data_IF_419995915274
#
_entry.id   IF_419995915274
#
_cell.length_a   1.000
_cell.length_b   1.000
_cell.length_c   1.000
_cell.angle_alpha   90.00
_cell.angle_beta   90.00
_cell.angle_gamma   90.00
#
_symmetry.space_group_name_H-M   'P 1'
#
loop_
_entity.id
_entity.type
_entity.pdbx_description
1 polymer ?
#
# COMPACT_ATOMS: atom_id res chain seq x y z
N UNK A 1 4.66 112.12 -27.99
CA UNK A 1 5.20 111.13 -28.79
C UNK A 1 5.19 109.97 -27.73
N UNK A 2 4.39 108.28 -27.60
CA UNK A 2 4.55 107.33 -27.22
C UNK A 2 5.54 107.03 -26.86
N UNK A 3 5.82 106.32 -25.22
CA UNK A 3 5.07 104.55 -25.14
C UNK A 3 4.58 104.35 -23.98
N UNK A 4 3.76 103.48 -23.62
CA UNK A 4 3.60 102.91 -22.06
C UNK A 4 4.37 101.69 -22.45
N UNK A 5 4.87 101.11 -20.91
CA UNK A 5 4.91 100.14 -20.38
C UNK A 5 4.16 99.51 -19.22
N UNK A 6 3.64 98.98 -19.26
CA UNK A 6 2.75 97.77 -18.37
C UNK A 6 3.77 96.74 -17.98
N UNK A 7 4.31 96.50 -17.03
CA UNK A 7 4.40 94.58 -16.70
C UNK A 7 4.13 94.29 -15.58
N UNK A 8 3.42 93.17 -15.34
CA UNK A 8 2.50 92.21 -15.03
C UNK A 8 3.11 91.32 -13.73
N UNK A 9 2.45 91.19 -12.22
CA UNK A 9 2.53 90.00 -11.81
C UNK A 9 2.45 88.64 -12.22
N UNK A 10 3.36 87.63 -12.24
CA UNK A 10 3.20 86.46 -12.42
C UNK A 10 3.41 85.49 -11.28
N UNK A 11 2.01 84.73 -11.03
CA UNK A 11 1.76 84.11 -10.50
C UNK A 11 2.01 82.26 -10.75
N UNK A 12 3.19 81.64 -9.88
CA UNK A 12 3.53 80.49 -9.85
C UNK A 12 2.40 79.53 -9.56
N UNK A 13 2.03 78.40 -10.87
CA UNK A 13 0.97 77.76 -10.47
C UNK A 13 1.82 76.43 -10.67
N UNK A 14 1.78 75.80 -9.16
CA UNK A 14 2.07 74.82 -8.85
C UNK A 14 1.31 73.22 -9.49
N UNK A 15 1.55 72.73 -10.32
CA UNK A 15 0.96 71.37 -10.69
C UNK A 15 0.96 70.14 -9.28
N UNK A 16 0.15 69.90 -9.35
CA UNK A 16 0.18 68.34 -8.65
C UNK A 16 -0.67 67.16 -9.50
N UNK A 17 0.79 66.43 -9.57
CA UNK A 17 0.43 65.23 -10.42
C UNK A 17 -0.03 64.09 -9.47
N UNK A 18 -1.30 63.72 -9.82
CA UNK A 18 -1.98 62.30 -9.55
C UNK A 18 -1.84 61.17 -9.96
N UNK A 19 -0.79 60.32 -9.41
CA UNK A 19 -0.78 59.36 -9.83
C UNK A 19 -1.83 58.11 -9.63
N UNK A 20 -2.58 57.20 -10.29
CA UNK A 20 -3.63 56.31 -9.62
C UNK A 20 -2.72 55.26 -9.71
N UNK A 21 -2.93 54.46 -8.39
CA UNK A 21 -2.64 53.47 -8.09
C UNK A 21 -3.86 52.44 -8.77
N UNK A 22 -3.25 51.91 -9.48
CA UNK A 22 -4.33 51.08 -10.23
C UNK A 22 -3.64 49.31 -9.82
N UNK A 23 -4.33 48.67 -8.74
CA UNK A 23 -4.02 47.26 -7.56
C UNK A 23 -4.90 46.67 -9.20
N UNK A 24 -4.22 45.95 -9.50
CA UNK A 24 -4.14 44.84 -10.42
C UNK A 24 -4.48 43.67 -9.74
N UNK A 25 -5.74 43.09 -9.19
CA UNK A 25 -6.22 41.95 -8.92
C UNK A 25 -6.22 40.98 -9.51
N UNK A 26 -4.59 40.54 -9.71
CA UNK A 26 -4.50 39.12 -10.78
C UNK A 26 -5.44 38.14 -9.73
N UNK A 27 -6.52 37.71 -10.33
CA UNK A 27 -7.37 36.94 -9.63
C UNK A 27 -6.73 35.26 -10.31
N UNK A 28 -5.49 34.53 -9.17
CA UNK A 28 -5.47 33.72 -9.39
C UNK A 28 -6.86 32.20 -9.47
N UNK A 29 -7.04 31.64 -10.93
CA UNK A 29 -7.88 30.58 -10.68
C UNK A 29 -7.22 29.76 -9.83
N UNK A 30 -7.70 29.15 -8.91
CA UNK A 30 -6.93 27.83 -8.52
C UNK A 30 -7.53 26.93 -9.30
N UNK A 31 -6.98 26.11 -10.46
CA UNK A 31 -7.36 24.99 -10.81
C UNK A 31 -7.74 23.76 -9.61
N UNK A 32 -8.71 23.41 -9.58
CA UNK A 32 -9.16 22.57 -8.62
C UNK A 32 -8.93 21.31 -9.99
N UNK A 33 -8.02 20.62 -8.91
CA UNK A 33 -7.90 19.07 -9.64
C UNK A 33 -8.39 18.74 -8.76
N UNK A 34 -9.14 18.03 -10.19
CA UNK A 34 -10.20 16.51 -9.10
C UNK A 34 -9.30 15.67 -8.92
N UNK A 35 -9.70 15.37 -8.22
CA UNK A 35 -8.54 14.10 -6.94
C UNK A 35 -9.72 13.00 -7.31
N UNK A 36 -8.92 12.22 -8.68
CA UNK A 36 -9.79 10.59 -8.91
C UNK A 36 -9.41 9.61 -7.50
N UNK A 37 -10.32 9.77 -7.46
CA UNK A 37 -10.88 8.57 -5.97
C UNK A 37 -9.75 7.24 -6.24
N UNK A 38 -9.43 7.07 -5.06
CA UNK A 38 -8.24 5.89 -5.07
C UNK A 38 -8.99 4.36 -6.00
N UNK A 39 -8.46 3.62 -6.74
CA UNK A 39 -8.85 2.19 -7.14
C UNK A 39 -7.89 1.33 -7.57
N UNK A 40 -8.12 0.14 -7.31
CA UNK A 40 -7.29 -1.26 -7.54
C UNK A 40 -7.76 -1.96 -8.45
N UNK A 41 -7.19 -2.37 -9.78
CA UNK A 41 -7.58 -2.65 -11.42
C UNK A 41 -6.77 -4.27 -10.59
N UNK A 42 -7.58 -6.07 -10.18
CA UNK A 42 -7.10 -6.97 -9.88
C UNK A 42 -6.57 -7.74 -11.79
N UNK A 43 -5.61 -8.43 -10.88
CA UNK A 43 -4.94 -9.07 -12.62
C UNK A 43 -6.63 -10.13 -12.93
N UNK A 44 -6.84 -10.46 -14.09
CA UNK A 44 -7.69 -11.34 -14.54
C UNK A 44 -6.88 -12.83 -14.74
N UNK A 45 -6.52 -12.85 -13.60
CA UNK A 45 -6.37 -14.44 -12.95
C UNK A 45 -7.07 -14.87 -11.96
N UNK A 46 -6.89 -16.39 -11.94
CA UNK A 46 -7.88 -16.83 -10.82
C UNK A 46 -6.65 -17.79 -9.64
N UNK A 47 -6.78 -18.26 -8.88
CA UNK A 47 -5.93 -19.24 -7.62
C UNK A 47 -5.97 -20.08 -8.75
N UNK A 48 -4.70 -21.10 -8.54
CA UNK A 48 -4.47 -22.13 -8.84
C UNK A 48 -5.33 -23.21 -8.24
N UNK A 49 -5.85 -24.66 -9.12
CA UNK A 49 -6.73 -25.48 -8.55
C UNK A 49 -5.41 -25.70 -7.43
N UNK A 50 -6.53 -25.77 -5.81
CA UNK A 50 -6.22 -26.26 -4.70
C UNK A 50 -6.97 -27.72 -4.13
N UNK A 51 -6.25 -28.77 -3.80
CA UNK A 51 -6.73 -29.69 -3.24
C UNK A 51 -7.67 -29.43 -1.73
N UNK A 52 -8.62 -29.06 -1.53
CA UNK A 52 -8.67 -29.19 -0.20
C UNK A 52 -8.60 -29.93 1.07
N UNK A 53 -8.19 -29.93 1.90
CA UNK A 53 -7.45 -30.95 2.94
C UNK A 53 -9.24 -30.76 4.13
N UNK A 54 -9.61 -32.21 3.58
CA UNK A 54 -10.83 -32.96 4.06
C UNK A 54 -10.81 -33.29 5.75
N UNK A 55 -10.72 -32.41 6.69
CA UNK A 55 -10.06 -32.96 8.36
C UNK A 55 -10.38 -31.81 8.97
N UNK A 56 -11.43 -32.24 9.37
CA UNK A 56 -11.72 -31.28 10.78
C UNK A 56 -11.49 -31.79 12.24
N UNK A 57 -10.76 -31.26 12.88
CA UNK A 57 -10.25 -31.70 14.22
C UNK A 57 -10.73 -30.73 15.21
N UNK A 58 -10.89 -31.09 16.73
CA UNK A 58 -11.23 -30.55 17.69
C UNK A 58 -9.84 -29.61 17.76
N UNK A 59 -9.98 -28.41 17.77
CA UNK A 59 -8.67 -27.25 18.25
C UNK A 59 -8.58 -26.24 19.05
N UNK A 60 -7.40 -26.23 19.60
CA UNK A 60 -7.82 -24.74 20.58
C UNK A 60 -7.79 -23.74 19.38
N UNK A 61 -7.79 -22.66 20.28
CA UNK A 61 -8.20 -21.46 19.57
C UNK A 61 -6.80 -21.29 18.65
N UNK A 62 -5.64 -21.38 18.53
CA UNK A 62 -5.01 -21.76 17.59
C UNK A 62 -4.47 -22.13 16.24
N UNK A 63 -5.10 -23.52 16.73
CA UNK A 63 -5.51 -24.82 15.55
C UNK A 63 -6.61 -24.09 14.39
N UNK A 64 -7.68 -23.48 14.88
CA UNK A 64 -8.42 -22.63 13.66
C UNK A 64 -8.76 -22.10 13.21
N UNK A 65 -8.68 -22.33 11.87
CA UNK A 65 -7.59 -21.86 10.76
C UNK A 65 -9.29 -21.41 10.39
N UNK A 66 -9.64 -20.15 9.86
CA UNK A 66 -10.66 -19.19 9.55
C UNK A 66 -10.92 -19.12 8.34
N UNK A 67 -10.09 -18.75 7.65
CA UNK A 67 -9.94 -18.63 5.99
C UNK A 67 -8.50 -19.13 5.67
N UNK A 68 -7.96 -19.49 4.43
CA UNK A 68 -6.82 -19.65 3.26
C UNK A 68 -5.97 -18.43 3.87
N UNK A 69 -6.39 -17.58 4.65
CA UNK A 69 -5.08 -16.30 5.01
C UNK A 69 -5.31 -16.03 6.21
N UNK A 70 -6.02 -16.33 7.27
CA UNK A 70 -6.48 -16.40 8.42
C UNK A 70 -6.04 -17.53 9.52
N UNK A 71 -5.74 -17.28 10.61
CA UNK A 71 -5.48 -18.49 11.56
C UNK A 71 -4.82 -17.92 12.96
N UNK A 72 -5.32 -18.43 14.12
CA UNK A 72 -4.67 -17.88 15.20
C UNK A 72 -4.77 -16.25 15.55
N UNK A 73 -5.27 -15.64 14.95
CA UNK A 73 -5.61 -14.29 15.37
C UNK A 73 -4.19 -13.67 14.33
N UNK A 74 -3.84 -14.15 13.36
CA UNK A 74 -2.77 -13.71 12.25
C UNK A 74 -3.29 -13.94 11.09
N UNK A 75 -3.90 -12.79 10.11
CA UNK A 75 -3.97 -12.11 9.12
C UNK A 75 -2.80 -11.90 7.83
N UNK A 76 -2.96 -12.81 7.24
CA UNK A 76 -1.84 -12.81 5.63
C UNK A 76 -2.68 -11.66 4.92
N UNK A 77 -2.04 -10.29 4.43
CA UNK A 77 -2.44 -9.44 3.47
C UNK A 77 -2.05 -9.90 2.41
N UNK A 78 -2.49 -11.35 1.52
CA UNK A 78 -2.64 -11.83 -0.05
C UNK A 78 -4.00 -11.33 -0.11
N UNK A 79 -3.54 -11.28 -1.59
CA UNK A 79 -5.57 -11.35 -2.02
C UNK A 79 -6.27 -12.85 -1.91
N UNK A 80 -7.42 -12.86 -2.11
CA UNK A 80 -7.87 -14.14 -1.66
C UNK A 80 -8.88 -14.97 -3.19
N UNK A 81 -8.85 -13.93 -4.21
CA UNK A 81 -9.39 -14.80 -5.19
C UNK A 81 -8.59 -14.55 -6.77
N UNK A 82 -7.31 -14.07 -6.55
CA UNK A 82 -6.22 -13.74 -7.54
C UNK A 82 -5.28 -13.76 -7.16
N UNK A 83 -4.05 -13.58 -7.91
CA UNK A 83 -2.74 -13.90 -7.55
C UNK A 83 -2.06 -12.57 -7.36
N UNK A 84 -1.34 -12.64 -6.10
CA UNK A 84 -0.95 -11.15 -6.15
C UNK A 84 -0.02 -10.95 -6.66
N UNK A 85 0.29 -9.90 -7.46
CA UNK A 85 1.45 -9.25 -8.06
C UNK A 85 2.38 -8.64 -7.10
N UNK A 86 3.49 -8.13 -7.40
CA UNK A 86 5.24 -7.46 -7.10
C UNK A 86 5.88 -7.37 -8.11
N UNK A 87 6.50 -6.29 -8.17
CA UNK A 87 7.89 -5.55 -8.48
C UNK A 87 9.29 -6.05 -8.19
N UNK A 88 8.63 -6.65 -6.89
CA UNK A 88 10.60 -6.63 -5.99
C UNK A 88 11.09 -8.18 -6.23
N UNK A 89 12.11 -8.00 -6.59
CA UNK A 89 12.91 -8.97 -6.92
C UNK A 89 12.81 -10.18 -5.38
N UNK A 90 12.69 -9.31 -4.16
CA UNK A 90 12.36 -9.97 -3.22
C UNK A 90 11.25 -8.90 -2.12
N UNK A 91 10.25 -9.75 -2.02
CA UNK A 91 8.80 -8.96 -1.66
C UNK A 91 8.83 -8.82 -0.34
N UNK A 92 8.51 -8.31 -0.06
CA UNK A 92 7.92 -8.32 1.38
C UNK A 92 6.43 -8.23 1.37
N UNK A 93 6.29 -9.19 2.56
CA UNK A 93 5.05 -9.59 2.75
C UNK A 93 4.06 -9.23 4.23
N UNK A 94 2.94 -8.49 4.02
CA UNK A 94 2.57 -7.67 4.81
C UNK A 94 1.81 -8.60 5.69
N UNK A 95 1.55 -9.10 6.67
CA UNK A 95 0.67 -9.59 7.80
C UNK A 95 0.17 -8.52 9.19
N UNK A 96 -0.95 -9.18 9.53
CA UNK A 96 -1.56 -8.68 11.02
C UNK A 96 -1.63 -9.66 11.74
N UNK A 97 -0.90 -9.57 13.19
CA UNK A 97 -1.73 -10.08 14.36
C UNK A 97 -2.26 -9.22 15.25
N UNK A 98 -3.27 -9.83 15.73
CA UNK A 98 -3.89 -9.39 16.80
C UNK A 98 -3.03 -9.72 18.47
N UNK A 99 -3.96 -9.96 19.17
CA UNK A 99 -3.69 -10.55 20.59
C UNK A 99 -3.45 -11.63 20.15
N UNK A 100 -2.56 -12.74 20.26
CA UNK A 100 -1.44 -14.06 19.42
C UNK A 100 -1.30 -14.33 20.35
N UNK A 101 -1.25 -16.07 21.15
CA UNK A 101 0.14 -16.51 21.53
C UNK A 101 0.51 -17.17 20.81
N UNK A 102 1.35 -16.92 19.03
CA UNK A 102 2.09 -17.66 18.52
C UNK A 102 3.50 -16.48 19.05
N UNK A 103 4.07 -16.95 19.07
CA UNK A 103 5.69 -16.50 19.27
C UNK A 103 6.26 -16.69 18.10
N UNK A 104 6.23 -17.67 17.30
CA UNK A 104 7.16 -17.85 16.10
C UNK A 104 6.29 -18.44 14.79
N UNK A 105 6.40 -18.22 13.63
CA UNK A 105 5.91 -18.83 12.62
C UNK A 105 7.06 -18.83 11.85
N UNK A 106 7.16 -20.00 10.82
CA UNK A 106 7.29 -21.24 9.86
C UNK A 106 7.18 -20.52 8.33
N UNK A 107 7.69 -20.35 7.44
CA UNK A 107 7.88 -19.36 6.39
C UNK A 107 8.40 -20.26 5.60
N UNK A 108 7.57 -20.49 4.16
CA UNK A 108 7.70 -21.27 2.81
C UNK A 108 6.98 -21.06 1.83
N UNK A 109 8.36 -20.45 0.77
CA UNK A 109 8.12 -20.00 -0.53
C UNK A 109 8.30 -21.08 -1.67
N UNK A 110 7.35 -21.94 -2.30
CA UNK A 110 7.52 -22.74 -3.46
C UNK A 110 7.16 -22.07 -4.98
N UNK A 111 7.79 -22.63 -6.08
CA UNK A 111 7.47 -22.48 -6.91
C UNK A 111 5.89 -23.25 -7.80
N UNK A 112 5.20 -23.03 -8.82
CA UNK A 112 4.53 -24.00 -9.00
C UNK A 112 4.78 -25.54 -9.56
N UNK A 113 5.74 -25.96 -9.27
CA UNK A 113 6.44 -27.05 -9.43
C UNK A 113 6.20 -27.54 -8.04
N UNK A 114 6.06 -27.37 -6.98
CA UNK A 114 6.73 -27.86 -5.69
C UNK A 114 7.85 -27.21 -5.19
N UNK A 115 8.99 -27.14 -6.00
CA UNK A 115 10.47 -26.53 -5.80
C UNK A 115 10.42 -25.64 -4.55
N UNK A 116 11.26 -25.65 -3.63
CA UNK A 116 11.41 -24.90 -2.55
C UNK A 116 12.40 -23.62 -3.20
N UNK A 117 11.83 -22.60 -3.01
CA UNK A 117 12.79 -21.62 -3.32
C UNK A 117 13.47 -20.76 -1.53
N UNK A 118 12.70 -21.06 -1.02
CA UNK A 118 12.69 -20.20 0.76
C UNK A 118 12.23 -20.88 1.55
N UNK A 119 12.97 -21.09 2.56
CA UNK A 119 11.94 -21.41 4.02
C UNK A 119 12.79 -20.77 5.13
N UNK A 120 11.89 -20.22 6.35
CA UNK A 120 12.72 -19.76 7.61
C UNK A 120 11.79 -19.79 8.72
N UNK A 121 12.23 -19.53 9.87
CA UNK A 121 11.41 -19.18 10.85
C UNK A 121 11.54 -17.68 11.28
N UNK A 122 10.66 -17.14 11.94
CA UNK A 122 10.70 -15.56 12.57
C UNK A 122 10.02 -15.42 14.07
N UNK A 123 10.38 -14.87 14.77
CA UNK A 123 10.07 -14.28 15.68
C UNK A 123 9.29 -13.44 15.80
N UNK A 124 8.03 -13.62 16.64
CA UNK A 124 6.84 -12.64 16.76
C UNK A 124 7.14 -11.73 18.37
N UNK A 125 6.90 -10.25 18.03
CA UNK A 125 6.86 -9.24 18.80
C UNK A 125 5.66 -9.49 20.20
N UNK A 126 5.77 -9.36 21.22
CA UNK A 126 4.83 -9.63 22.16
C UNK A 126 3.34 -8.69 22.25
N UNK A 127 3.93 -7.51 21.07
CA UNK A 127 2.81 -6.68 20.85
C UNK A 127 2.46 -6.75 19.53
N UNK A 128 1.65 -7.10 19.07
CA UNK A 128 1.27 -7.28 17.60
C UNK A 128 0.23 -6.60 17.10
N UNK A 129 0.81 -5.37 15.78
CA UNK A 129 -0.29 -5.42 14.70
C UNK A 129 0.11 -5.42 13.38
N UNK A 130 0.70 -4.61 12.88
CA UNK A 130 1.14 -4.94 11.54
C UNK A 130 2.83 -5.44 11.19
N UNK A 131 2.93 -6.40 10.68
CA UNK A 131 4.84 -7.32 10.65
C UNK A 131 4.59 -7.50 9.45
N UNK A 132 5.99 -7.87 8.90
CA UNK A 132 6.26 -7.91 7.63
C UNK A 132 7.24 -9.20 7.47
N UNK A 133 7.23 -10.19 6.71
CA UNK A 133 7.48 -11.50 6.43
C UNK A 133 8.98 -10.92 5.22
N UNK A 134 9.90 -10.84 5.18
CA UNK A 134 10.67 -10.78 4.40
C UNK A 134 11.85 -11.88 4.04
N UNK A 135 11.92 -11.70 2.60
CA UNK A 135 13.04 -12.97 2.33
C UNK A 135 14.11 -12.38 2.50
N UNK A 136 15.44 -13.05 3.15
CA UNK A 136 17.00 -13.14 3.48
C UNK A 136 17.59 -12.66 1.59
N UNK A 137 18.71 -11.75 2.14
CA UNK A 137 19.14 -11.24 0.64
C UNK A 137 19.84 -12.16 -0.08
N UNK A 138 20.18 -12.82 0.81
CA UNK A 138 21.35 -14.01 -0.17
C UNK A 138 19.83 -15.08 -0.23
N UNK A 139 18.77 -15.53 -0.19
CA UNK A 139 17.56 -15.81 -0.66
C UNK A 139 17.55 -15.41 -2.72
N UNK A 140 17.60 -16.42 -3.42
CA UNK A 140 17.62 -16.51 -4.76
C UNK A 140 15.88 -15.73 -5.05
N UNK A 141 16.32 -14.69 -5.63
CA UNK A 141 15.21 -13.75 -6.64
C UNK A 141 13.76 -14.23 -6.84
N UNK A 142 13.00 -13.82 -7.01
CA UNK A 142 11.72 -14.22 -7.71
C UNK A 142 11.98 -13.95 -9.13
N UNK A 143 11.63 -15.32 -9.86
CA UNK A 143 11.95 -15.12 -11.25
C UNK A 143 10.58 -14.50 -11.94
N UNK A 144 10.39 -13.20 -12.55
CA UNK A 144 9.47 -12.70 -13.39
C UNK A 144 8.77 -13.60 -14.27
N UNK A 145 7.44 -13.52 -14.49
CA UNK A 145 6.14 -14.11 -14.84
C UNK A 145 6.54 -15.41 -14.42
N UNK A 146 7.40 -16.00 -12.93
CA UNK A 146 6.76 -17.23 -12.10
C UNK A 146 5.82 -16.52 -11.31
N UNK A 147 4.54 -17.84 -11.22
CA UNK A 147 3.90 -18.06 -9.68
C UNK A 147 4.34 -18.96 -8.97
N UNK A 148 4.36 -18.38 -7.60
CA UNK A 148 5.03 -19.06 -5.78
C UNK A 148 3.64 -18.82 -5.58
N UNK A 149 3.51 -19.82 -4.58
CA UNK A 149 3.10 -20.16 -3.22
C UNK A 149 3.81 -19.41 -2.12
N UNK A 150 3.39 -18.66 -1.34
CA UNK A 150 3.60 -18.09 -0.07
C UNK A 150 2.96 -18.88 0.62
N UNK A 151 3.49 -19.84 1.71
CA UNK A 151 2.67 -20.19 3.52
C UNK A 151 3.14 -19.47 4.38
N UNK A 152 2.43 -19.40 5.28
CA UNK A 152 3.26 -18.96 6.94
C UNK A 152 2.68 -19.70 7.25
N UNK A 153 2.93 -20.39 8.45
CA UNK A 153 2.81 -21.70 9.14
C UNK A 153 2.93 -20.97 10.96
N UNK A 154 1.74 -20.42 11.12
CA UNK A 154 1.69 -20.19 12.65
C UNK A 154 2.19 -21.65 13.95
N UNK A 155 2.78 -20.95 15.04
CA UNK A 155 3.51 -22.37 15.82
C UNK A 155 2.92 -22.06 16.52
N UNK A 156 1.95 -23.13 17.14
CA UNK A 156 0.65 -23.30 18.31
C UNK A 156 1.35 -23.51 19.32
N UNK A 157 2.47 -24.41 19.35
CA UNK A 157 3.07 -25.07 20.60
C UNK A 157 4.35 -25.09 20.46
N UNK A 158 5.22 -25.56 21.28
CA UNK A 158 6.73 -25.73 21.09
C UNK A 158 7.59 -25.85 19.97
N UNK A 159 6.84 -26.92 18.89
CA UNK A 159 7.36 -26.81 17.84
C UNK A 159 6.98 -27.11 16.35
N UNK A 160 7.24 -26.68 15.36
CA UNK A 160 6.35 -27.16 14.25
C UNK A 160 5.78 -28.30 14.37
N UNK A 161 4.64 -28.29 14.06
CA UNK A 161 3.59 -29.31 13.88
C UNK A 161 2.83 -29.75 12.15
N UNK A 162 2.46 -31.02 11.91
CA UNK A 162 2.19 -31.39 10.81
C UNK A 162 0.12 -30.69 11.04
N UNK A 163 0.05 -30.17 12.06
CA UNK A 163 -1.43 -29.55 12.95
C UNK A 163 -1.46 -28.58 12.71
N UNK A 164 -0.66 -27.43 12.41
CA UNK A 164 -0.38 -26.12 12.86
C UNK A 164 -1.00 -25.53 11.83
N UNK A 165 -2.17 -24.62 11.65
CA UNK A 165 -2.62 -24.09 10.73
C UNK A 165 -1.50 -23.27 9.40
N UNK A 166 -1.72 -23.30 8.56
CA UNK A 166 -1.27 -22.91 7.09
C UNK A 166 -2.03 -21.56 6.63
N UNK A 167 -1.66 -20.37 7.06
CA UNK A 167 -2.31 -18.97 6.02
C UNK A 167 -1.24 -19.23 4.38
N UNK A 168 -1.84 -19.05 3.53
CA UNK A 168 -1.92 -18.86 2.44
C UNK A 168 -1.74 -18.18 1.42
N UNK A 169 -0.95 -17.57 0.75
CA UNK A 169 -1.29 -16.52 -0.18
C UNK A 169 -0.30 -17.10 -1.64
N UNK A 170 -0.43 -16.53 -2.99
CA UNK A 170 0.19 -16.63 -4.06
C UNK A 170 0.72 -14.92 -4.70
N UNK A 171 1.95 -15.31 -5.08
CA UNK A 171 2.75 -14.09 -5.63
C UNK A 171 3.06 -14.64 -7.15
N UNK A 172 3.51 -13.37 -7.91
CA UNK A 172 3.50 -13.48 -8.73
C UNK A 172 4.57 -11.80 -9.48
N UNK A 173 5.88 -12.46 -9.88
CA UNK A 173 7.13 -11.18 -9.88
C UNK A 173 6.49 -10.69 -11.38
N UNK A 174 6.27 -9.47 -11.76
CA UNK A 174 6.21 -8.91 -12.94
C UNK A 174 7.47 -7.91 -13.42
N UNK A 175 8.08 -7.67 -14.76
CA UNK A 175 8.74 -6.24 -14.69
C UNK A 175 7.55 -5.16 -15.43
N UNK A 176 7.85 -4.11 -14.57
CA UNK A 176 6.47 -3.38 -15.24
C UNK A 176 7.07 -2.75 -16.57
N UNK A 177 6.50 -1.85 -17.45
CA UNK A 177 6.67 -1.19 -18.53
C UNK A 177 7.68 0.25 -17.76
N UNK A 178 8.60 0.84 -18.32
CA UNK A 178 9.04 2.38 -17.91
C UNK A 178 7.79 3.48 -17.40
N UNK A 179 7.15 3.41 -18.52
CA UNK A 179 5.80 4.30 -18.39
C UNK A 179 4.93 4.20 -17.85
N UNK A 180 5.23 3.03 -16.62
CA UNK A 180 4.30 2.67 -15.60
C UNK A 180 4.83 2.65 -14.19
N UNK A 181 6.20 3.34 -14.31
CA UNK A 181 7.17 3.52 -13.64
C UNK A 181 6.71 5.30 -12.53
N UNK A 182 6.36 5.14 -11.42
CA UNK A 182 6.19 6.18 -11.09
C UNK A 182 7.27 7.34 -11.24
N UNK A 183 7.13 9.18 -11.16
CA UNK A 183 8.24 10.02 -11.19
C UNK A 183 8.61 10.27 -9.70
N UNK A 184 9.81 10.60 -9.92
CA UNK A 184 10.20 11.05 -8.66
C UNK A 184 9.36 11.87 -8.06
N UNK A 185 9.08 13.03 -8.40
CA UNK A 185 7.98 14.25 -7.94
C UNK A 185 6.27 13.56 -7.62
N UNK A 186 6.41 12.29 -7.83
CA UNK A 186 4.86 11.76 -7.68
C UNK A 186 4.70 11.66 -6.12
N UNK A 187 3.59 11.81 -5.80
CA UNK A 187 3.31 11.75 -4.12
C UNK A 187 3.23 10.22 -3.66
N UNK A 188 2.93 9.77 -2.79
CA UNK A 188 2.58 8.21 -2.13
C UNK A 188 1.24 8.18 -3.07
N UNK A 189 0.20 8.61 -2.81
CA UNK A 189 -1.17 7.85 -3.50
C UNK A 189 -0.71 7.93 -4.95
N UNK A 190 -0.07 9.28 -5.21
CA UNK A 190 -0.10 8.69 -7.09
C UNK A 190 0.79 7.88 -7.48
N UNK A 191 1.70 7.17 -6.90
CA UNK A 191 2.38 6.26 -7.23
C UNK A 191 1.92 5.26 -7.03
N UNK A 192 1.04 4.89 -5.38
CA UNK A 192 0.59 3.73 -5.37
C UNK A 192 -0.98 3.50 -6.02
N UNK A 193 -1.52 4.59 -6.84
CA UNK A 193 -2.34 4.48 -7.42
C UNK A 193 -1.99 3.95 -9.04
N UNK A 194 -1.11 4.02 -9.60
CA UNK A 194 -0.30 3.31 -10.56
C UNK A 194 0.32 1.99 -10.58
N UNK A 195 0.67 1.91 -9.80
CA UNK A 195 0.66 0.16 -8.83
C UNK A 195 -0.58 -0.66 -9.21
N UNK A 196 -1.39 0.37 -8.41
CA UNK A 196 -3.19 -0.55 -8.42
C UNK A 196 -3.61 -0.51 -9.82
N UNK A 197 -3.41 0.02 -10.93
CA UNK A 197 -3.83 0.23 -12.32
C UNK A 197 -3.42 -1.12 -12.69
N UNK A 198 -2.17 -1.30 -12.44
CA UNK A 198 -1.57 -2.32 -12.44
C UNK A 198 -1.41 -3.71 -12.71
N UNK A 199 -2.64 -3.62 -11.11
CA UNK A 199 -2.49 -5.27 -10.18
C UNK A 199 -1.64 -5.20 -9.57
N UNK A 200 -0.55 -4.12 -8.98
CA UNK A 200 0.05 -4.90 -8.17
C UNK A 200 0.35 -4.88 -6.41
N UNK A 201 -0.06 -6.03 -6.24
CA UNK A 201 -0.73 -6.09 -4.92
C UNK A 201 0.41 -5.95 -3.80
N UNK A 202 1.41 -6.41 -3.77
CA UNK A 202 2.66 -6.22 -2.91
C UNK A 202 2.96 -4.68 -2.91
N UNK A 203 3.68 -4.58 -3.65
CA UNK A 203 4.48 -3.08 -3.76
C UNK A 203 2.71 -1.99 -3.32
N UNK A 204 1.83 -1.83 -3.49
CA UNK A 204 1.13 -0.97 -3.08
C UNK A 204 0.36 -1.33 -1.96
N UNK A 205 0.19 -2.30 -1.16
CA UNK A 205 -0.02 -2.57 -0.05
C UNK A 205 0.99 -1.73 1.10
N UNK A 206 2.62 -2.05 0.69
CA UNK A 206 3.39 -1.75 1.02
C UNK A 206 3.47 -0.46 1.23
N UNK A 207 3.79 0.31 0.30
CA UNK A 207 3.28 1.76 0.28
C UNK A 207 2.87 2.36 0.81
N UNK A 208 1.04 1.89 0.64
CA UNK A 208 0.02 2.70 1.71
C UNK A 208 0.34 2.12 3.20
N UNK A 209 1.03 0.82 3.25
CA UNK A 209 0.97 0.41 4.41
C UNK A 209 2.29 1.84 5.49
N UNK A 210 3.53 1.74 4.87
CA UNK A 210 4.35 2.87 5.49
C UNK A 210 3.53 3.78 6.07
N UNK A 211 3.20 4.47 4.81
CA UNK A 211 2.65 6.09 4.68
C UNK A 211 1.50 5.61 6.00
N UNK A 212 0.91 5.25 6.07
CA UNK A 212 -0.49 5.39 7.67
C UNK A 212 0.63 4.78 8.46
N UNK A 213 1.29 4.13 8.91
CA UNK A 213 2.30 4.04 10.13
C UNK A 213 2.99 5.18 9.84
N UNK A 214 3.53 5.90 9.36
CA UNK A 214 3.44 7.65 9.57
C UNK A 214 2.62 8.71 10.03
N UNK A 215 1.38 8.52 9.10
CA UNK A 215 0.33 9.70 9.39
C UNK A 215 -1.16 8.64 9.09
N UNK A 216 -1.07 8.08 10.66
CA UNK A 216 -2.38 6.95 10.76
C UNK A 216 -3.49 7.64 10.60
N UNK A 217 -3.90 8.98 10.66
CA UNK A 217 -4.96 9.90 10.45
C UNK A 217 -4.73 10.64 8.97
N UNK A 218 -4.42 10.66 8.29
CA UNK A 218 -4.46 10.55 6.88
C UNK A 218 -5.81 9.81 6.06
N UNK A 219 -6.94 10.50 6.02
CA UNK A 219 -7.91 9.89 4.99
C UNK A 219 -8.40 9.45 4.08
N UNK A 220 -7.17 10.06 2.96
CA UNK A 220 -6.95 9.55 1.77
C UNK A 220 -6.33 8.37 1.62
N UNK A 221 -5.18 8.09 2.56
CA UNK A 221 -4.28 6.75 2.83
C UNK A 221 -5.61 5.87 3.40
N UNK A 222 -5.94 5.97 4.77
CA UNK A 222 -7.09 4.65 4.57
C UNK A 222 -8.12 4.50 3.86
N UNK A 223 -8.70 5.48 2.88
CA UNK A 223 -9.68 5.21 2.10
C UNK A 223 -8.90 4.06 1.02
N UNK A 224 -7.83 4.64 0.97
CA UNK A 224 -7.13 3.93 -0.20
C UNK A 224 -6.96 2.33 0.32
N UNK A 225 -6.03 2.27 1.13
CA UNK A 225 -6.14 0.96 2.21
C UNK A 225 -7.35 0.06 1.98
N UNK A 226 -8.81 0.60 2.87
CA UNK A 226 -9.71 0.27 2.26
C UNK A 226 -9.99 -0.52 1.14
N UNK A 227 -10.04 0.45 0.31
CA UNK A 227 -10.20 0.01 -0.98
C UNK A 227 -9.52 -1.29 -1.73
N UNK A 228 -8.19 -1.25 -1.39
CA UNK A 228 -7.14 -1.85 -1.68
C UNK A 228 -7.66 -3.39 -1.18
N UNK A 229 -7.72 -3.18 -0.06
CA UNK A 229 -8.02 -4.73 0.43
C UNK A 229 -9.44 -5.09 0.47
N UNK A 230 -10.26 -4.31 0.28
CA UNK A 230 -11.67 -4.96 -0.30
C UNK A 230 -11.58 -5.59 -1.18
N UNK A 231 -10.68 -5.20 -2.52
CA UNK A 231 -10.12 -5.68 -3.69
C UNK A 231 -9.57 -6.73 -3.73
N UNK A 232 -9.25 -7.26 -2.51
CA UNK A 232 -8.31 -8.35 -2.29
C UNK A 232 -9.61 -9.46 -1.47
N UNK A 233 -10.47 -9.28 -1.51
CA UNK A 233 -11.43 -10.03 -0.47
C UNK A 233 -11.39 -10.08 0.27
N UNK A 234 -11.14 -8.47 1.45
CA UNK A 234 -11.11 -8.32 2.81
C UNK A 234 -12.61 -7.72 3.18
N UNK A 235 -13.48 -8.27 3.95
CA UNK A 235 -14.49 -7.54 4.73
C UNK A 235 -14.45 -6.63 5.32
N UNK A 236 -15.66 -5.48 4.97
CA UNK A 236 -15.31 -4.77 6.51
C UNK A 236 -14.93 -4.86 7.88
N UNK A 237 -15.47 -6.10 8.44
CA UNK A 237 -15.42 -6.16 9.66
C UNK A 237 -14.03 -6.23 9.77
N UNK A 238 -13.28 -7.04 8.89
CA UNK A 238 -11.40 -7.35 9.22
C UNK A 238 -10.65 -5.73 9.24
N UNK A 239 -11.17 -5.03 8.35
CA UNK A 239 -10.54 -3.71 8.19
C UNK A 239 -10.77 -2.91 9.27
N UNK A 240 -11.90 -2.92 9.90
CA UNK A 240 -12.41 -2.15 11.60
C UNK A 240 -10.97 -2.95 12.69
N UNK A 241 -10.99 -4.01 12.65
CA UNK A 241 -9.79 -4.16 13.37
C UNK A 241 -8.51 -4.14 13.63
N UNK A 242 -8.18 -3.68 11.99
CA UNK A 242 -6.70 -3.14 11.45
C UNK A 242 -6.32 -2.33 12.31
N UNK A 243 -5.54 -1.45 13.33
CA UNK A 243 -4.90 -0.59 13.98
C UNK A 243 -3.27 0.03 13.54
N UNK A 244 -2.98 1.40 12.87
CA UNK A 244 -1.96 1.49 12.88
C UNK A 244 -1.67 2.03 13.91
#
# INVERSE_FOLDING_TARGET
MMTARKTSLGILSSILIMVPVGAAFAQASATIEETTPFQFSPPDDGLPDNTTGGASRPAGSCLMQQGANQAANITLLAPTSFVGITTSAHPEFLLYAEQTPVEQIFINIQDAQGTLVYQGFQVLSADTGFFTVNLPEDTPALEPDNTYQLSVVPICEATLRPDDPILTGYVKRIILPSVVEPSPQSSILETAQRYADSGVWYDTLRLIGDALSETPEDTNLLNAWNILLMSGGFSDSELNSYSF
#
